data_IF_775224201735
#
_entry.id   IF_775224201735
#
_cell.length_a   1.000
_cell.length_b   1.000
_cell.length_c   1.000
_cell.angle_alpha   90.00
_cell.angle_beta   90.00
_cell.angle_gamma   90.00
#
_symmetry.space_group_name_H-M   'P 1'
#
loop_
_entity.id
_entity.type
_entity.pdbx_description
1 polymer ?
#
# COMPACT_ATOMS: atom_id res chain seq x y z
N UNK A 1 46.16 -25.76 -67.89
CA UNK A 1 45.77 -24.86 -67.08
C UNK A 1 44.61 -24.82 -67.22
N UNK A 2 43.52 -25.36 -66.49
CA UNK A 2 42.16 -25.45 -66.36
C UNK A 2 41.18 -24.13 -66.16
N UNK A 3 40.45 -23.63 -66.83
CA UNK A 3 40.08 -22.14 -66.42
C UNK A 3 39.04 -22.86 -65.73
N UNK A 4 38.54 -22.05 -64.18
CA UNK A 4 37.33 -22.26 -63.44
C UNK A 4 35.81 -22.10 -64.42
N UNK A 5 35.12 -22.85 -64.06
CA UNK A 5 33.87 -22.48 -64.42
C UNK A 5 32.71 -21.80 -63.75
N UNK A 6 32.93 -20.66 -64.18
CA UNK A 6 32.15 -19.68 -63.01
C UNK A 6 30.47 -20.25 -63.55
N UNK A 7 29.82 -20.83 -62.24
CA UNK A 7 28.43 -21.44 -62.60
C UNK A 7 27.35 -20.16 -63.03
N UNK A 8 26.33 -20.58 -63.33
CA UNK A 8 25.06 -19.42 -63.65
C UNK A 8 24.76 -18.32 -62.98
N UNK A 9 24.91 -17.32 -62.58
CA UNK A 9 24.41 -16.07 -62.35
C UNK A 9 22.66 -16.73 -61.51
N UNK A 10 22.65 -16.91 -60.56
CA UNK A 10 21.46 -16.99 -59.77
C UNK A 10 20.60 -15.43 -60.37
N UNK A 11 19.72 -15.27 -60.99
CA UNK A 11 18.93 -13.77 -60.99
C UNK A 11 18.04 -13.87 -59.81
N UNK A 12 18.38 -13.19 -58.78
CA UNK A 12 17.46 -13.36 -57.54
C UNK A 12 16.03 -12.44 -58.37
N UNK A 13 14.96 -13.47 -57.69
CA UNK A 13 13.86 -12.50 -58.35
C UNK A 13 13.60 -10.86 -57.72
N UNK A 14 13.27 -10.05 -58.18
CA UNK A 14 12.95 -9.09 -57.65
C UNK A 14 12.24 -8.89 -56.51
N UNK A 15 10.75 -9.52 -56.27
CA UNK A 15 9.76 -9.80 -55.54
C UNK A 15 10.46 -10.66 -54.23
N UNK A 16 11.67 -10.74 -54.45
CA UNK A 16 12.44 -11.64 -53.23
C UNK A 16 13.15 -10.58 -52.25
N UNK A 17 13.70 -9.49 -52.77
CA UNK A 17 14.54 -8.49 -52.38
C UNK A 17 13.36 -7.47 -52.22
N UNK A 18 12.10 -7.18 -52.47
CA UNK A 18 11.29 -6.51 -51.77
C UNK A 18 10.66 -6.99 -50.45
N UNK A 19 10.57 -8.38 -50.18
CA UNK A 19 10.09 -9.13 -49.39
C UNK A 19 10.76 -8.91 -48.32
N UNK A 20 12.38 -8.95 -48.75
CA UNK A 20 12.89 -9.01 -47.61
C UNK A 20 13.26 -7.27 -46.58
N UNK A 21 13.29 -6.24 -47.86
CA UNK A 21 13.00 -5.21 -46.92
C UNK A 21 11.96 -4.71 -45.91
N UNK A 22 10.82 -5.47 -46.54
CA UNK A 22 9.75 -5.01 -45.88
C UNK A 22 10.34 -6.03 -44.63
N UNK A 23 10.18 -6.83 -44.61
CA UNK A 23 10.51 -8.04 -43.26
C UNK A 23 11.39 -7.07 -42.63
N UNK A 24 12.82 -6.42 -42.93
CA UNK A 24 13.78 -6.04 -42.28
C UNK A 24 13.19 -4.88 -41.64
N UNK A 25 12.30 -3.74 -42.50
CA UNK A 25 11.98 -2.58 -42.07
C UNK A 25 10.82 -2.82 -40.93
N UNK A 26 9.52 -4.17 -40.65
CA UNK A 26 9.54 -4.37 -39.86
C UNK A 26 9.48 -4.50 -38.62
N UNK A 27 10.53 -5.55 -38.89
CA UNK A 27 11.65 -5.91 -37.78
C UNK A 27 12.22 -4.78 -37.23
N UNK A 28 12.92 -3.55 -37.63
CA UNK A 28 13.35 -2.65 -36.99
C UNK A 28 12.09 -1.87 -36.06
N UNK A 29 10.77 -1.85 -36.78
CA UNK A 29 9.94 -0.70 -36.00
C UNK A 29 9.68 -1.73 -35.03
N UNK A 30 9.38 -2.91 -35.19
CA UNK A 30 9.18 -3.52 -33.58
C UNK A 30 10.08 -3.77 -32.51
N UNK A 31 11.33 -3.93 -32.96
CA UNK A 31 12.85 -3.34 -31.92
C UNK A 31 12.12 -2.22 -31.88
N UNK A 32 12.30 -1.05 -31.97
CA UNK A 32 12.07 0.09 -31.46
C UNK A 32 10.92 0.32 -31.17
N UNK A 33 9.49 0.49 -31.15
CA UNK A 33 8.69 0.22 -30.24
C UNK A 33 8.47 -0.76 -28.74
N UNK A 34 9.32 -1.98 -29.33
CA UNK A 34 9.35 -2.94 -27.91
C UNK A 34 10.28 -1.97 -26.87
N UNK A 35 11.58 -1.31 -27.70
CA UNK A 35 12.29 -0.56 -27.05
C UNK A 35 11.86 1.20 -26.34
N UNK A 36 11.15 1.59 -26.93
CA UNK A 36 10.26 2.70 -26.29
C UNK A 36 9.38 2.39 -25.45
N UNK A 37 8.65 1.09 -25.51
CA UNK A 37 7.34 0.67 -23.77
C UNK A 37 8.52 0.43 -23.52
N UNK A 38 9.42 -0.29 -23.21
CA UNK A 38 10.38 -0.77 -22.09
C UNK A 38 10.74 0.15 -21.20
N UNK A 39 11.29 1.08 -22.13
CA UNK A 39 11.70 2.44 -21.44
C UNK A 39 10.80 3.28 -20.66
N UNK A 40 9.43 3.38 -21.47
CA UNK A 40 8.63 4.10 -21.09
C UNK A 40 8.03 3.31 -19.64
N UNK A 41 7.76 2.19 -19.63
CA UNK A 41 7.26 1.48 -18.30
C UNK A 41 8.32 0.92 -17.26
N UNK A 42 9.64 1.15 -17.65
CA UNK A 42 11.10 1.19 -16.55
C UNK A 42 11.14 2.95 -15.98
N UNK A 43 10.30 3.68 -16.67
CA UNK A 43 10.71 5.47 -16.48
C UNK A 43 9.48 5.50 -14.77
N UNK A 44 8.23 5.42 -15.59
CA UNK A 44 7.20 5.22 -15.06
C UNK A 44 7.10 4.61 -13.79
N UNK A 45 7.75 3.23 -13.74
CA UNK A 45 7.89 2.54 -12.78
C UNK A 45 6.83 2.51 -11.42
N UNK A 46 4.98 2.37 -11.89
CA UNK A 46 4.58 2.85 -11.36
C UNK A 46 4.37 1.69 -9.64
N UNK A 47 4.42 2.91 -8.80
CA UNK A 47 4.26 2.83 -7.19
C UNK A 47 2.50 2.66 -6.58
N UNK A 48 2.63 0.88 -5.87
CA UNK A 48 1.60 1.29 -5.44
C UNK A 48 1.00 2.13 -4.45
N UNK A 49 -0.13 3.35 -4.09
CA UNK A 49 -0.11 4.05 -2.96
C UNK A 49 -0.23 3.14 -2.13
N UNK A 50 0.44 3.33 -0.66
CA UNK A 50 0.20 2.73 0.73
C UNK A 50 -0.37 3.45 1.95
N UNK A 51 -0.82 2.77 3.03
CA UNK A 51 -1.04 3.57 4.13
C UNK A 51 -0.10 2.48 5.05
N UNK A 52 0.53 3.68 5.93
CA UNK A 52 1.31 2.85 7.06
C UNK A 52 0.79 3.79 8.07
N UNK A 53 1.34 2.98 9.69
CA UNK A 53 0.76 3.33 11.03
C UNK A 53 2.32 4.65 11.17
N UNK A 54 2.53 5.60 11.52
CA UNK A 54 3.76 6.65 11.17
C UNK A 54 4.30 6.44 12.59
N UNK A 55 3.10 6.67 13.92
CA UNK A 55 3.29 6.79 15.19
C UNK A 55 1.83 6.39 16.03
N UNK A 56 2.04 6.16 17.41
CA UNK A 56 0.68 5.93 17.74
C UNK A 56 1.29 6.36 19.58
N UNK A 57 0.39 6.74 20.44
CA UNK A 57 0.23 7.40 21.72
C UNK A 57 -0.79 6.78 22.71
N UNK A 58 -0.53 6.36 23.86
CA UNK A 58 -1.34 5.62 24.63
C UNK A 58 -1.62 6.74 25.92
N UNK A 59 -2.78 7.95 25.96
CA UNK A 59 -2.93 8.65 26.62
C UNK A 59 -3.21 7.89 27.91
N UNK A 60 -4.10 7.04 27.69
CA UNK A 60 -4.35 6.51 29.33
C UNK A 60 -4.77 4.66 28.85
N UNK A 61 -4.61 4.26 29.68
CA UNK A 61 -5.26 2.79 30.07
C UNK A 61 -6.02 2.58 31.82
N UNK A 62 -6.93 2.62 31.88
CA UNK A 62 -7.67 2.41 32.89
C UNK A 62 -8.54 1.39 33.08
N UNK A 63 -8.60 -0.01 33.97
CA UNK A 63 -9.33 -0.32 33.89
C UNK A 63 -9.62 -0.53 35.89
N UNK A 64 -10.69 -0.79 36.16
CA UNK A 64 -11.41 -0.41 36.99
C UNK A 64 -11.84 -1.70 38.21
N UNK A 65 -12.38 -1.49 39.31
CA UNK A 65 -12.46 -2.79 40.10
C UNK A 65 -14.09 -2.98 39.79
N UNK A 66 -14.78 -2.42 38.83
CA UNK A 66 -16.41 -2.48 38.47
C UNK A 66 -16.05 -3.28 36.62
N UNK A 67 -14.78 -3.84 36.64
CA UNK A 67 -14.21 -4.66 35.26
C UNK A 67 -14.81 -3.61 34.00
N UNK A 68 -14.63 -2.36 34.41
CA UNK A 68 -14.89 -1.73 32.99
C UNK A 68 -13.29 -0.82 32.67
N UNK A 69 -13.48 -1.00 31.37
CA UNK A 69 -12.06 -0.49 30.46
C UNK A 69 -12.41 0.87 30.02
N UNK A 70 -10.99 1.62 30.61
CA UNK A 70 -11.50 2.97 29.46
C UNK A 70 -9.89 3.79 28.51
N UNK A 71 -9.84 3.94 27.50
CA UNK A 71 -8.63 3.84 26.66
C UNK A 71 -9.05 4.90 26.41
N UNK A 72 -7.87 5.88 26.41
CA UNK A 72 -7.39 6.95 25.56
C UNK A 72 -6.31 6.98 24.26
N UNK A 73 -5.65 6.62 23.39
CA UNK A 73 -5.21 6.62 22.27
C UNK A 73 -4.92 7.58 21.21
N UNK A 74 -4.09 8.16 20.80
CA UNK A 74 -3.84 8.82 19.63
C UNK A 74 -2.82 8.48 18.75
N UNK A 75 -3.32 8.15 17.29
CA UNK A 75 -2.55 7.16 16.67
C UNK A 75 -2.67 8.06 14.89
N UNK A 76 -1.79 8.07 14.54
CA UNK A 76 -1.30 8.69 13.13
C UNK A 76 -1.31 7.97 11.89
N UNK A 77 -1.88 7.87 10.73
CA UNK A 77 -2.01 6.88 9.63
C UNK A 77 -1.99 7.65 8.84
N UNK A 78 -0.02 7.71 7.95
CA UNK A 78 -0.13 8.05 6.57
C UNK A 78 -0.04 7.72 5.73
N UNK A 79 -1.10 8.32 4.65
CA UNK A 79 -1.63 8.06 3.22
C UNK A 79 0.20 8.57 2.55
N UNK A 80 0.35 7.51 1.92
CA UNK A 80 1.44 8.31 0.67
C UNK A 80 1.31 7.53 -0.44
N UNK A 81 1.91 8.64 -1.41
CA UNK A 81 1.92 8.01 -2.58
C UNK A 81 3.17 8.47 -3.84
N UNK A 82 4.13 7.67 -3.88
CA UNK A 82 5.08 7.74 -4.19
C UNK A 82 5.24 7.92 -5.91
N UNK A 83 4.37 8.33 -6.34
CA UNK A 83 3.58 8.29 -7.76
C UNK A 83 4.44 9.40 -8.34
N UNK A 84 5.38 10.16 -9.30
CA UNK A 84 5.75 11.54 -9.56
C UNK A 84 4.70 11.68 -10.54
N UNK A 85 3.74 10.84 -11.49
CA UNK A 85 3.14 11.13 -12.46
C UNK A 85 1.19 10.95 -12.32
N UNK A 86 0.86 10.39 -11.05
CA UNK A 86 -0.12 10.41 -10.26
C UNK A 86 -0.89 9.95 -9.55
N UNK A 87 -1.97 10.98 -9.47
CA UNK A 87 -2.69 10.77 -7.83
C UNK A 87 -3.56 10.29 -7.66
N UNK A 88 -3.57 9.65 -6.12
CA UNK A 88 -4.17 8.84 -5.58
C UNK A 88 -5.18 9.28 -4.72
N UNK A 89 -6.38 8.31 -5.06
CA UNK A 89 -7.78 8.76 -4.06
C UNK A 89 -8.13 7.52 -3.45
N UNK A 90 -8.07 8.10 -1.91
CA UNK A 90 -8.71 7.20 -0.64
C UNK A 90 -9.94 7.54 -0.63
N UNK A 91 -11.12 6.07 -0.13
CA UNK A 91 -12.27 6.22 0.04
C UNK A 91 -12.90 4.71 0.95
N UNK A 92 -13.42 4.78 1.78
CA UNK A 92 -13.99 3.78 2.41
C UNK A 92 -13.01 3.31 3.16
N UNK A 93 -12.32 4.10 3.62
CA UNK A 93 -11.52 3.90 4.83
C UNK A 93 -11.63 3.43 6.09
N UNK A 94 -11.81 2.56 6.75
CA UNK A 94 -12.35 2.27 7.72
C UNK A 94 -11.60 0.99 8.77
N UNK A 95 -10.77 1.27 9.88
CA UNK A 95 -10.28 1.01 10.39
C UNK A 95 -10.60 0.22 11.37
N UNK A 96 -10.49 -0.85 12.84
CA UNK A 96 -11.29 -1.27 13.68
C UNK A 96 -9.88 -1.44 14.26
N UNK A 97 -9.59 -0.57 15.94
CA UNK A 97 -8.70 -0.97 17.03
C UNK A 97 -9.76 -1.51 17.93
N UNK A 98 -8.90 -2.74 18.46
CA UNK A 98 -9.38 -3.70 19.16
C UNK A 98 -7.74 -4.25 20.42
N UNK A 99 -8.94 -4.35 21.55
CA UNK A 99 -8.01 -4.96 22.79
C UNK A 99 -8.38 -6.34 23.19
N UNK A 100 -7.69 -7.44 22.74
CA UNK A 100 -7.73 -8.81 22.91
C UNK A 100 -9.06 -9.00 22.31
N UNK A 101 -9.50 -8.57 20.96
CA UNK A 101 -11.14 -8.76 20.46
C UNK A 101 -12.11 -7.92 20.56
N UNK A 102 -11.87 -7.18 21.85
CA UNK A 102 -12.94 -5.86 22.18
C UNK A 102 -12.43 -5.25 21.55
N UNK A 103 -13.93 -4.82 21.07
CA UNK A 103 -13.68 -3.51 19.76
C UNK A 103 -13.64 -2.58 21.03
N UNK A 104 -12.38 -1.29 20.57
CA UNK A 104 -12.34 -0.13 21.58
C UNK A 104 -12.59 1.27 20.25
N UNK A 105 -12.31 1.07 19.31
CA UNK A 105 -13.19 1.71 18.49
C UNK A 105 -13.24 1.97 17.16
N UNK A 106 -13.70 2.96 15.89
CA UNK A 106 -13.46 2.83 14.23
C UNK A 106 -12.94 4.10 13.95
N UNK A 107 -11.86 3.99 13.02
CA UNK A 107 -11.41 5.17 12.89
C UNK A 107 -11.46 5.02 11.15
N UNK A 108 -12.69 5.94 10.96
CA UNK A 108 -13.00 6.16 9.24
C UNK A 108 -12.45 7.62 9.08
N UNK A 109 -12.42 7.43 7.56
CA UNK A 109 -12.20 8.72 7.02
C UNK A 109 -12.46 9.20 6.08
N UNK A 110 -13.21 10.10 5.98
CA UNK A 110 -13.85 10.51 4.57
C UNK A 110 -13.00 10.59 3.59
N UNK A 111 -13.18 10.13 1.78
CA UNK A 111 -12.62 10.12 0.86
C UNK A 111 -11.79 11.47 0.82
N UNK A 112 -10.32 11.51 0.40
CA UNK A 112 -9.22 12.79 -0.18
C UNK A 112 -8.45 11.79 -0.98
N UNK A 113 -7.54 12.78 -1.58
CA UNK A 113 -7.18 12.55 -2.67
C UNK A 113 -5.47 13.22 -2.16
N UNK A 114 -4.66 11.97 -2.05
CA UNK A 114 -3.47 12.45 -2.28
C UNK A 114 -2.46 12.74 -3.49
N UNK A 115 -1.67 14.09 -3.89
CA UNK A 115 -1.20 14.25 -4.88
C UNK A 115 -0.16 13.53 -5.44
N UNK A 116 0.85 13.51 -6.52
CA UNK A 116 1.82 12.83 -6.89
C UNK A 116 2.88 13.45 -5.89
N UNK A 117 4.29 12.05 -5.46
CA UNK A 117 5.27 12.45 -4.87
C UNK A 117 4.53 13.33 -3.29
N UNK A 118 4.02 13.20 -2.79
CA UNK A 118 3.24 13.65 -1.67
C UNK A 118 2.79 12.17 -0.30
N UNK A 119 2.32 12.58 0.47
CA UNK A 119 1.42 12.53 1.73
C UNK A 119 0.59 13.09 2.67
N UNK A 120 -0.42 12.31 3.09
CA UNK A 120 -0.90 13.09 4.41
C UNK A 120 -1.03 12.22 5.68
N UNK A 121 -1.16 12.88 6.51
CA UNK A 121 -0.99 12.15 7.53
C UNK A 121 -2.60 12.04 8.59
N UNK A 122 -3.39 11.27 8.42
CA UNK A 122 -4.47 11.35 9.47
C UNK A 122 -4.20 11.25 11.23
N UNK A 123 -4.66 11.87 11.50
CA UNK A 123 -4.83 12.29 12.19
C UNK A 123 -6.30 11.77 13.55
N UNK A 124 -5.77 10.59 14.49
CA UNK A 124 -7.52 9.78 15.09
C UNK A 124 -7.15 9.62 16.17
N UNK A 125 -7.15 10.95 17.59
CA UNK A 125 -7.61 10.59 18.59
C UNK A 125 -8.58 10.00 19.28
N UNK A 126 -8.31 8.88 19.72
CA UNK A 126 -9.58 8.08 20.02
C UNK A 126 -9.64 8.19 21.80
N UNK A 127 -10.97 8.16 22.32
CA UNK A 127 -11.20 8.10 23.40
C UNK A 127 -12.69 7.33 23.79
N UNK A 128 -12.26 5.73 24.26
CA UNK A 128 -13.20 4.96 24.30
C UNK A 128 -14.39 5.72 25.52
N UNK A 129 -15.35 5.40 25.22
CA UNK A 129 -16.53 5.08 26.31
C UNK A 129 -16.24 3.99 27.13
N UNK A 130 -16.74 3.94 28.15
CA UNK A 130 -16.83 3.11 29.29
C UNK A 130 -16.93 1.45 28.46
N UNK A 131 -15.98 0.53 28.59
CA UNK A 131 -16.71 -0.77 28.17
C UNK A 131 -16.47 -1.91 29.07
N UNK A 132 -17.68 -2.50 29.42
CA UNK A 132 -17.61 -3.57 30.36
C UNK A 132 -16.66 -4.86 29.58
N UNK A 133 -15.65 -5.06 30.50
CA UNK A 133 -15.11 -6.39 30.11
C UNK A 133 -15.62 -7.76 30.80
N UNK A 134 -15.49 -8.52 30.01
CA UNK A 134 -15.78 -10.34 30.62
C UNK A 134 -14.96 -10.48 31.55
N UNK A 135 -15.19 -11.53 32.51
CA UNK A 135 -14.00 -11.78 33.52
C UNK A 135 -12.93 -12.36 32.54
N UNK A 136 -12.91 -12.96 31.77
CA UNK A 136 -11.35 -13.23 31.15
C UNK A 136 -10.77 -12.07 30.39
N UNK A 137 -11.57 -11.29 30.12
CA UNK A 137 -11.18 -10.11 28.98
C UNK A 137 -10.19 -8.97 30.39
N UNK A 138 -10.77 -8.89 31.56
CA UNK A 138 -10.40 -8.19 32.50
C UNK A 138 -9.22 -9.01 33.41
N UNK A 139 -9.04 -10.30 33.73
CA UNK A 139 -7.27 -11.10 33.82
C UNK A 139 -6.74 -10.71 32.88
N UNK A 140 -6.60 -10.22 31.64
CA UNK A 140 -6.31 -9.88 30.64
C UNK A 140 -5.79 -8.72 30.73
N UNK A 141 -6.12 -7.68 30.82
CA UNK A 141 -6.17 -6.30 31.15
C UNK A 141 -5.51 -6.32 32.34
N UNK A 142 -5.73 -6.85 33.29
CA UNK A 142 -5.07 -6.62 34.75
C UNK A 142 -3.18 -7.15 34.51
N UNK A 143 -2.95 -8.65 33.68
CA UNK A 143 -1.62 -9.24 33.42
C UNK A 143 -1.14 -8.39 32.29
N UNK A 144 -1.74 -7.14 31.53
CA UNK A 144 -0.81 -5.91 30.69
C UNK A 144 -0.57 -5.15 31.72
N UNK A 145 -1.50 -4.60 32.65
CA UNK A 145 -1.00 -3.46 33.31
C UNK A 145 -0.17 -3.98 34.72
N UNK A 146 -0.21 -5.29 34.65
CA UNK A 146 1.29 -5.61 35.60
C UNK A 146 3.03 -5.88 34.86
N UNK A 147 2.29 -6.10 33.44
CA UNK A 147 3.74 -6.05 33.00
C UNK A 147 4.33 -4.83 32.20
N UNK A 148 3.07 -3.70 32.36
CA UNK A 148 4.06 -2.06 32.15
C UNK A 148 3.77 -1.76 30.48
N UNK A 149 2.86 -3.21 29.94
CA UNK A 149 2.79 -2.92 28.40
C UNK A 149 1.24 -3.33 27.77
N UNK A 150 0.92 -2.91 26.92
CA UNK A 150 -0.50 -2.87 26.59
C UNK A 150 -0.39 -3.36 25.33
N UNK A 151 -1.19 -4.12 24.22
CA UNK A 151 -1.22 -4.45 23.07
C UNK A 151 -2.51 -4.56 22.51
N UNK A 152 -2.47 -3.51 21.38
CA UNK A 152 -3.81 -3.26 20.89
C UNK A 152 -3.66 -3.91 18.91
N UNK A 153 -4.78 -4.54 18.36
CA UNK A 153 -4.60 -4.63 17.10
C UNK A 153 -5.66 -3.99 16.17
N UNK A 154 -4.63 -2.77 15.06
CA UNK A 154 -5.51 -2.58 13.71
C UNK A 154 -5.91 -3.09 13.34
N UNK A 155 -6.83 -2.72 12.00
CA UNK A 155 -7.24 -4.07 11.42
C UNK A 155 -8.55 -3.35 10.79
N UNK A 156 -8.61 -3.16 9.41
CA UNK A 156 -8.97 -2.50 8.40
C UNK A 156 -8.41 -2.78 7.20
N UNK A 157 -9.42 -1.60 5.79
CA UNK A 157 -9.60 -1.75 4.92
C UNK A 157 -9.32 -0.41 4.11
N UNK A 158 -9.22 0.09 3.59
CA UNK A 158 -9.55 1.50 2.67
C UNK A 158 -8.98 0.97 1.09
N UNK A 159 -10.17 1.26 -0.19
CA UNK A 159 -10.18 1.43 -1.19
C UNK A 159 -9.43 2.44 -2.19
N UNK A 160 -8.64 2.51 -3.11
CA UNK A 160 -7.65 3.16 -3.27
C UNK A 160 -7.88 2.97 -5.11
N UNK A 161 -7.91 3.99 -5.33
CA UNK A 161 -8.09 4.46 -7.22
C UNK A 161 -7.07 5.08 -7.16
N UNK A 162 -6.10 4.98 -8.38
CA UNK A 162 -5.21 5.38 -9.10
C UNK A 162 -5.52 5.85 -10.27
N UNK A 163 -4.88 6.59 -10.57
CA UNK A 163 -5.06 7.42 -12.36
C UNK A 163 -4.19 7.37 -12.98
N UNK A 164 -3.86 6.54 -13.83
CA UNK A 164 -2.43 6.13 -14.45
C UNK A 164 -2.67 6.82 -15.78
N UNK A 165 -1.90 8.11 -16.49
CA UNK A 165 -2.26 9.22 -17.66
C UNK A 165 -2.87 8.31 -18.69
N UNK A 166 -2.34 7.25 -18.70
CA UNK A 166 -2.44 6.55 -20.12
C UNK A 166 -3.22 5.35 -20.48
N UNK A 167 -3.06 4.62 -18.92
CA UNK A 167 -3.95 3.67 -18.74
C UNK A 167 -5.11 3.38 -18.58
N UNK A 168 -5.25 4.80 -17.81
CA UNK A 168 -7.10 4.77 -16.76
C UNK A 168 -6.54 4.82 -15.75
N UNK A 169 -7.38 4.33 -14.88
CA UNK A 169 -7.67 4.11 -13.66
C UNK A 169 -7.81 2.99 -12.67
N UNK A 170 -7.16 2.62 -12.43
CA UNK A 170 -7.21 1.08 -11.36
C UNK A 170 -7.50 1.31 -10.11
N UNK A 171 -8.32 0.91 -9.25
CA UNK A 171 -9.35 0.14 -8.28
C UNK A 171 -8.28 -1.00 -7.59
N UNK A 172 -8.13 -0.68 -6.39
CA UNK A 172 -7.28 -1.83 -5.41
C UNK A 172 -8.06 -1.41 -4.32
N UNK A 173 -8.03 -3.17 -3.49
CA UNK A 173 -8.33 -2.52 -1.84
C UNK A 173 -6.66 -2.80 -1.20
N UNK A 174 -6.49 -2.07 -0.18
CA UNK A 174 -5.37 -2.02 1.04
C UNK A 174 -5.91 -2.49 2.19
N UNK A 175 -5.24 -3.35 2.52
CA UNK A 175 -5.40 -4.01 3.91
C UNK A 175 -4.62 -3.77 4.87
N UNK A 176 -4.89 -3.23 6.29
CA UNK A 176 -3.92 -2.82 7.26
C UNK A 176 -4.49 -4.11 8.22
N UNK A 177 -3.28 -4.53 8.46
CA UNK A 177 -2.95 -5.24 10.11
C UNK A 177 -1.99 -5.44 10.97
N UNK A 178 -1.95 -4.23 11.96
CA UNK A 178 -1.06 -4.47 12.47
C UNK A 178 -1.23 -4.36 14.00
N UNK A 179 -0.09 -4.79 14.78
CA UNK A 179 0.26 -4.93 15.98
C UNK A 179 0.38 -3.89 17.12
N UNK A 180 0.22 -3.08 17.75
CA UNK A 180 0.35 -1.88 18.54
C UNK A 180 0.94 -2.24 20.14
N UNK A 181 1.78 -2.27 20.27
CA UNK A 181 2.51 -2.46 21.20
C UNK A 181 2.40 -1.23 22.57
N UNK A 182 2.25 -0.85 23.13
CA UNK A 182 2.11 0.43 24.04
C UNK A 182 3.21 0.53 25.10
N UNK A 183 4.19 1.04 25.50
CA UNK A 183 4.50 0.85 26.95
C UNK A 183 3.36 2.02 28.25
N UNK A 184 3.15 1.27 29.33
CA UNK A 184 2.22 2.34 30.12
C UNK A 184 3.01 3.54 30.60
N UNK A 185 4.32 3.96 30.39
CA UNK A 185 5.13 4.84 30.91
C UNK A 185 4.43 5.83 29.92
N UNK A 186 3.42 5.55 28.79
CA UNK A 186 3.40 7.32 28.14
C UNK A 186 4.47 7.08 26.75
N UNK A 187 5.50 6.61 26.38
CA UNK A 187 5.87 6.60 25.25
C UNK A 187 5.74 6.24 24.53
N UNK A 188 5.43 7.16 23.37
CA UNK A 188 5.22 7.14 21.49
C UNK A 188 6.00 6.18 21.19
N UNK A 189 4.93 5.25 20.47
CA UNK A 189 5.54 4.52 19.57
C UNK A 189 6.00 4.19 17.79
N UNK A 190 6.40 3.81 17.38
CA UNK A 190 6.75 4.09 15.90
C UNK A 190 6.50 2.85 15.59
N UNK A 191 5.53 2.07 15.35
CA UNK A 191 5.28 0.70 14.49
C UNK A 191 5.45 0.88 13.17
N UNK A 192 5.98 -0.50 12.72
CA UNK A 192 6.69 -0.56 11.27
C UNK A 192 5.53 -1.35 10.60
N UNK A 193 4.21 -0.52 10.27
CA UNK A 193 3.33 -1.79 9.78
C UNK A 193 2.96 -0.46 8.37
N UNK A 194 2.72 -1.44 7.62
CA UNK A 194 2.02 -0.96 6.26
C UNK A 194 0.89 -2.14 5.54
N UNK A 195 0.45 -1.03 4.47
CA UNK A 195 -0.97 -2.01 3.48
C UNK A 195 -0.49 -2.94 2.99
N UNK A 196 -1.30 -4.05 3.01
CA UNK A 196 -1.04 -4.84 1.87
C UNK A 196 -2.11 -4.67 0.78
N UNK A 197 -1.45 -4.04 -0.52
CA UNK A 197 -2.48 -4.94 -2.07
C UNK A 197 -2.84 -6.05 -1.98
N UNK A 198 -4.16 -6.49 -2.54
CA UNK A 198 -4.44 -7.76 -3.27
C UNK A 198 -5.20 -7.27 -4.34
#
# INVERSE_FOLDING_TARGET
MRKPVLGPERRTNPLIWCAAIICTLLTIVVIITGMVVFIGYMVIRPKVPQMSVVSAHLDKFAYDTASVLVVKVSIVIKAENDNSKAHASFYDTSYTLTFHGVKIAYLNADPFDVASNSSIDLYYPVESSPIPLKPEEGEVAELFLRRGQVVFDIRGNTRTRWRVWILGSVKFWLHLNCQLKFPLNGTKIYPRCSTKSK
#
